data_IF_487906635949
#
_entry.id   IF_487906635949
#
_cell.length_a   1.000
_cell.length_b   1.000
_cell.length_c   1.000
_cell.angle_alpha   90.00
_cell.angle_beta   90.00
_cell.angle_gamma   90.00
#
_symmetry.space_group_name_H-M   'P 1'
#
loop_
_entity.id
_entity.type
_entity.pdbx_description
1 polymer ?
#
# COMPACT_ATOMS: atom_id res chain seq x y z
N UNK A 1 6.99 12.69 -14.02
CA UNK A 1 6.60 11.00 -14.36
C UNK A 1 5.44 11.25 -14.73
N UNK A 2 4.80 10.79 -15.55
CA UNK A 2 3.24 10.72 -16.35
C UNK A 2 2.81 9.43 -16.01
N UNK A 3 2.97 8.62 -15.14
CA UNK A 3 2.25 7.21 -14.44
C UNK A 3 1.65 7.97 -12.77
N UNK A 4 0.88 7.07 -12.26
CA UNK A 4 0.24 7.28 -10.85
C UNK A 4 1.64 6.72 -9.95
N UNK A 5 2.18 7.29 -8.88
CA UNK A 5 2.99 7.10 -7.76
C UNK A 5 2.25 7.11 -6.32
N UNK A 6 2.31 6.23 -6.07
CA UNK A 6 1.13 6.03 -4.44
C UNK A 6 1.70 5.71 -3.39
N UNK A 7 2.35 6.13 -2.68
CA UNK A 7 3.06 5.88 -1.29
C UNK A 7 2.51 5.56 -0.17
N UNK A 8 2.35 4.60 0.30
CA UNK A 8 1.67 4.57 1.70
C UNK A 8 2.92 4.35 2.82
N UNK A 9 3.25 5.19 3.70
CA UNK A 9 3.67 5.00 5.04
C UNK A 9 3.27 4.68 6.48
N UNK A 10 3.61 3.59 7.13
CA UNK A 10 3.59 3.16 8.57
C UNK A 10 4.25 3.81 9.67
N UNK A 11 4.06 4.55 10.46
CA UNK A 11 4.53 4.98 11.46
C UNK A 11 3.93 4.89 13.23
N UNK A 12 4.82 4.95 13.58
CA UNK A 12 3.94 4.53 15.25
C UNK A 12 3.15 6.25 15.40
N UNK A 13 4.14 7.26 15.28
CA UNK A 13 3.89 8.61 15.63
C UNK A 13 4.06 9.78 14.24
N UNK A 14 3.50 10.48 14.75
CA UNK A 14 3.52 11.93 13.81
C UNK A 14 4.91 12.40 13.56
N UNK A 15 5.75 12.33 14.64
CA UNK A 15 6.83 12.40 15.20
C UNK A 15 8.16 11.78 14.31
N UNK A 16 7.58 10.21 13.84
CA UNK A 16 8.26 9.38 13.36
C UNK A 16 8.12 9.58 11.64
N UNK A 17 7.46 10.28 10.96
CA UNK A 17 7.15 10.69 9.72
C UNK A 17 8.36 10.81 8.97
N UNK A 18 9.20 9.82 8.28
CA UNK A 18 10.19 10.14 7.76
C UNK A 18 9.78 11.20 6.59
N UNK A 19 10.94 12.04 6.37
CA UNK A 19 10.77 12.86 5.12
C UNK A 19 9.34 13.41 4.90
N UNK A 20 8.63 13.27 5.46
CA UNK A 20 6.92 14.28 5.65
C UNK A 20 7.16 15.68 4.89
N UNK A 21 7.86 16.33 5.13
CA UNK A 21 8.29 17.64 4.28
C UNK A 21 7.96 17.79 2.68
N UNK A 22 9.23 16.56 2.58
CA UNK A 22 9.67 16.39 1.11
C UNK A 22 8.63 15.57 0.54
N UNK A 23 7.80 14.76 1.06
CA UNK A 23 6.48 14.41 0.18
C UNK A 23 5.70 14.70 0.20
N UNK A 24 5.39 15.71 1.17
CA UNK A 24 4.07 17.00 0.88
C UNK A 24 4.39 17.89 -0.15
N UNK A 25 5.58 18.45 -0.40
CA UNK A 25 5.93 19.20 -1.07
C UNK A 25 5.91 18.07 -2.50
N UNK A 26 6.07 17.18 -2.93
CA UNK A 26 5.73 16.40 -4.22
C UNK A 26 4.86 16.38 -4.36
N UNK A 27 3.81 16.23 -3.67
CA UNK A 27 2.19 16.09 -3.77
C UNK A 27 1.68 17.61 -4.12
N UNK A 28 2.45 17.96 -3.61
CA UNK A 28 1.86 20.23 -4.06
C UNK A 28 2.38 20.16 -5.31
N UNK A 29 3.33 19.28 -5.90
CA UNK A 29 4.09 19.61 -7.24
C UNK A 29 3.31 19.02 -8.02
N UNK A 30 2.88 17.38 -8.12
CA UNK A 30 2.04 16.53 -8.67
C UNK A 30 0.81 16.16 -8.50
N UNK A 31 -0.25 16.55 -7.93
CA UNK A 31 -1.18 16.29 -7.28
C UNK A 31 -2.21 15.50 -8.24
N UNK A 32 -2.37 15.30 -8.85
CA UNK A 32 -2.69 14.40 -10.19
C UNK A 32 -1.87 12.47 -10.20
N UNK A 33 -0.34 13.38 -10.03
CA UNK A 33 0.01 12.07 -10.37
C UNK A 33 0.99 11.16 -9.16
N UNK A 34 1.06 12.15 -7.88
CA UNK A 34 1.46 11.71 -6.78
C UNK A 34 0.03 11.59 -5.40
N UNK A 35 0.25 10.19 -5.25
CA UNK A 35 -0.50 9.85 -3.71
C UNK A 35 0.44 9.63 -2.66
N UNK A 36 -0.46 10.00 -1.66
CA UNK A 36 0.74 9.88 -0.12
C UNK A 36 -0.41 10.12 0.85
N UNK A 37 -0.53 8.63 1.32
CA UNK A 37 -1.65 8.30 2.49
C UNK A 37 -0.18 7.82 3.72
N UNK A 38 -0.52 8.08 4.79
CA UNK A 38 0.32 8.53 6.24
C UNK A 38 -1.14 7.45 6.87
N UNK A 39 -0.01 6.16 7.74
CA UNK A 39 -1.01 5.17 8.93
C UNK A 39 0.23 5.06 10.02
N UNK A 40 -0.61 6.33 11.10
CA UNK A 40 0.27 6.34 12.02
C UNK A 40 -0.55 5.33 13.35
N UNK A 41 -0.19 4.57 13.16
CA UNK A 41 -0.82 3.14 14.58
C UNK A 41 -0.99 4.10 15.69
N UNK A 42 -0.36 5.11 16.36
CA UNK A 42 -0.84 5.77 17.88
C UNK A 42 -1.50 6.17 17.52
N UNK A 43 -2.13 7.19 16.83
CA UNK A 43 -2.25 8.60 16.85
C UNK A 43 -4.06 8.25 15.90
N UNK A 44 -4.08 7.49 15.00
CA UNK A 44 -4.83 6.94 14.02
C UNK A 44 -5.83 5.74 13.94
N UNK A 45 -7.15 5.67 14.02
CA UNK A 45 -8.26 4.60 13.99
C UNK A 45 -8.83 4.67 12.66
N UNK A 46 -8.94 3.64 12.56
CA UNK A 46 -10.45 3.39 11.51
C UNK A 46 -11.25 2.97 12.10
N UNK A 47 -12.66 3.21 11.44
CA UNK A 47 -14.02 3.20 11.47
C UNK A 47 -14.30 1.69 12.78
N UNK A 48 -14.06 1.08 12.95
CA UNK A 48 -13.57 -0.23 13.57
C UNK A 48 -12.90 0.02 15.27
N UNK A 49 -12.39 1.69 15.21
CA UNK A 49 -11.42 1.57 16.51
C UNK A 49 -10.05 0.84 16.44
N UNK A 50 -9.55 0.07 15.20
CA UNK A 50 -8.46 -0.67 14.99
C UNK A 50 -6.90 0.58 14.90
N UNK A 51 -6.01 -0.21 15.55
CA UNK A 51 -4.64 0.86 15.07
C UNK A 51 -4.67 1.19 13.68
N UNK A 52 -4.07 2.37 13.26
CA UNK A 52 -3.74 2.51 12.18
C UNK A 52 -2.77 1.79 11.28
N UNK A 53 -2.48 0.48 10.76
CA UNK A 53 -1.26 0.01 10.07
C UNK A 53 -1.07 0.47 8.78
N UNK A 54 -0.17 0.26 8.06
CA UNK A 54 -0.26 0.25 6.45
C UNK A 54 -1.36 -0.66 6.00
N UNK A 55 -1.31 -1.86 6.50
CA UNK A 55 -2.86 -2.62 5.96
C UNK A 55 -3.97 -1.84 6.22
N UNK A 56 -4.24 -1.36 7.14
CA UNK A 56 -5.28 -1.23 8.22
C UNK A 56 -5.70 0.18 7.28
N UNK A 57 -4.95 1.26 6.57
CA UNK A 57 -5.03 2.43 5.98
C UNK A 57 -5.03 1.40 4.30
N UNK A 58 -4.68 0.89 3.89
CA UNK A 58 -4.61 0.26 2.50
C UNK A 58 -6.20 -0.45 2.35
N UNK A 59 -6.91 -0.64 3.35
CA UNK A 59 -7.95 -1.27 3.17
C UNK A 59 -9.17 -0.57 3.07
N UNK A 60 -8.62 0.83 3.15
CA UNK A 60 -10.06 2.19 3.18
C UNK A 60 -10.17 2.36 1.25
N UNK A 61 -8.58 1.88 0.74
CA UNK A 61 -8.69 2.28 -0.21
C UNK A 61 -8.29 0.26 -1.53
N UNK A 62 -9.39 -0.53 -0.45
CA UNK A 62 -9.09 -1.50 -1.35
C UNK A 62 -9.07 -1.65 -2.67
N UNK A 63 -10.85 -1.65 -2.91
CA UNK A 63 -11.39 -1.61 -4.37
C UNK A 63 -10.49 -1.36 -5.25
N UNK A 64 -9.78 0.33 -5.25
CA UNK A 64 -9.23 1.15 -6.07
C UNK A 64 -7.55 0.15 -6.26
N UNK A 65 -7.10 0.10 -5.32
CA UNK A 65 -5.47 -0.96 -5.20
C UNK A 65 -6.06 -2.09 -5.87
N UNK A 66 -6.72 -2.84 -5.52
CA UNK A 66 -7.46 -3.93 -6.20
C UNK A 66 -6.94 -3.57 -8.37
N UNK A 67 -8.09 -2.85 -8.42
CA UNK A 67 -8.11 -2.54 -10.10
C UNK A 67 -6.79 -1.83 -10.41
N UNK A 68 -6.29 -1.09 -10.02
CA UNK A 68 -4.55 -1.01 -10.05
C UNK A 68 -3.93 -2.18 -10.28
N UNK A 69 -4.02 -3.00 -9.31
CA UNK A 69 -2.77 -4.13 -10.01
C UNK A 69 -3.14 -5.09 -11.11
N UNK A 70 -4.55 -4.85 -11.04
CA UNK A 70 -4.77 -5.81 -12.61
C UNK A 70 -4.26 -4.84 -13.96
N UNK A 71 -3.75 -3.86 -13.92
CA UNK A 71 -3.30 -3.38 -15.14
C UNK A 71 -1.86 -3.68 -14.65
N UNK A 72 -1.54 -4.22 -16.13
CA UNK A 72 -0.42 -4.28 -16.90
C UNK A 72 0.87 -3.67 -16.67
N UNK A 73 0.99 -2.61 -16.28
CA UNK A 73 1.89 -1.45 -16.14
C UNK A 73 1.76 -1.05 -14.56
N UNK A 74 1.26 -1.90 -13.64
CA UNK A 74 1.07 -1.57 -12.22
C UNK A 74 2.29 -2.19 -11.59
N UNK A 75 3.18 -1.46 -11.05
CA UNK A 75 4.40 -2.15 -10.31
C UNK A 75 4.42 -1.86 -8.52
N UNK A 76 4.49 -2.70 -7.87
CA UNK A 76 4.52 -2.80 -6.05
C UNK A 76 5.55 -3.00 -5.74
N UNK A 77 5.89 -1.81 -4.91
CA UNK A 77 6.88 -2.04 -3.66
C UNK A 77 7.18 -2.20 -2.20
N UNK A 78 7.19 -3.06 -1.95
CA UNK A 78 7.05 -3.43 -0.37
C UNK A 78 8.61 -3.31 0.75
N UNK A 79 8.45 -2.37 1.10
CA UNK A 79 10.07 -2.11 2.22
C UNK A 79 9.83 -2.09 3.51
N UNK A 80 10.45 -2.67 4.60
CA UNK A 80 10.17 -2.34 5.90
C UNK A 80 10.53 -3.76 6.52
N UNK A 81 9.70 -3.91 7.50
CA UNK A 81 9.97 -4.74 8.72
C UNK A 81 9.32 -5.96 7.84
N UNK A 82 9.97 -7.60 8.18
CA UNK A 82 9.16 -8.83 7.88
C UNK A 82 7.84 -8.59 8.04
N UNK A 83 7.13 -8.71 9.26
CA UNK A 83 5.76 -8.64 9.95
C UNK A 83 4.69 -8.01 9.13
N UNK A 84 5.23 -6.96 7.78
CA UNK A 84 4.34 -6.17 7.12
C UNK A 84 3.57 -6.78 6.29
N UNK A 85 4.24 -8.03 5.73
CA UNK A 85 3.94 -8.82 4.73
C UNK A 85 2.55 -9.68 5.00
N UNK A 86 2.48 -10.26 5.92
CA UNK A 86 1.45 -10.20 6.07
C UNK A 86 -0.16 -10.17 6.23
N UNK A 87 0.20 -9.26 6.73
CA UNK A 87 -1.01 -7.89 7.07
C UNK A 87 -1.68 -7.38 5.62
N UNK A 88 -0.91 -7.46 4.26
CA UNK A 88 -1.20 -6.84 3.14
C UNK A 88 -1.90 -7.97 2.57
N UNK A 89 -1.18 -9.19 2.73
CA UNK A 89 -1.94 -10.38 2.28
C UNK A 89 -2.95 -11.02 2.49
N UNK A 90 -3.82 -10.94 3.83
CA UNK A 90 -4.75 -10.84 4.50
C UNK A 90 -6.00 -10.20 3.86
N UNK A 91 -5.59 -9.32 3.38
CA UNK A 91 -6.75 -8.21 2.95
C UNK A 91 -6.58 -8.33 0.97
N UNK A 92 -5.28 -8.84 0.68
CA UNK A 92 -5.75 -9.38 -0.24
C UNK A 92 -6.13 -10.54 -1.53
N UNK A 93 -6.06 -11.28 -0.40
CA UNK A 93 -7.03 -12.23 -0.21
C UNK A 93 -8.19 -12.02 -0.84
N UNK A 94 -8.79 -11.12 0.35
CA UNK A 94 -9.99 -11.33 0.33
C UNK A 94 -10.86 -10.57 -1.00
N UNK A 95 -9.71 -9.49 -1.14
CA UNK A 95 -9.99 -8.75 -2.68
C UNK A 95 -10.03 -9.40 -3.52
N UNK A 96 -8.80 -10.38 -4.40
CA UNK A 96 -8.64 -11.34 -5.13
C UNK A 96 -10.38 -12.29 -5.43
N UNK A 97 -10.43 -12.93 -3.95
CA UNK A 97 -11.86 -13.15 -3.50
C UNK A 97 -13.27 -12.94 -4.29
N UNK A 98 -13.38 -11.97 -4.47
CA UNK A 98 -14.20 -10.93 -4.95
C UNK A 98 -14.44 -10.98 -6.15
N UNK A 99 -13.32 -11.15 -7.50
CA UNK A 99 -12.99 -11.28 -8.52
C UNK A 99 -12.68 -13.11 -8.92
N UNK A 100 -12.99 -13.83 -8.20
CA UNK A 100 -12.88 -15.43 -8.53
C UNK A 100 -11.66 -15.91 -8.31
N UNK A 101 -10.90 -15.02 -8.26
CA UNK A 101 -8.89 -14.85 -8.34
C UNK A 101 -8.34 -15.81 -6.70
N UNK A 102 -7.37 -16.92 -7.05
CA UNK A 102 -6.53 -17.10 -5.87
C UNK A 102 -5.23 -15.97 -5.74
N UNK A 103 -5.28 -15.58 -5.08
CA UNK A 103 -4.30 -14.28 -4.54
C UNK A 103 -3.19 -14.76 -4.39
N UNK A 104 -2.63 -16.20 -3.95
CA UNK A 104 -1.70 -17.15 -3.57
C UNK A 104 -0.79 -17.16 -5.19
N UNK A 105 -1.40 -17.36 -6.07
CA UNK A 105 -1.38 -18.28 -7.53
C UNK A 105 -1.18 -16.71 -8.47
N UNK A 106 -2.08 -15.89 -7.87
CA UNK A 106 -1.85 -14.09 -8.69
C UNK A 106 -0.19 -13.60 -8.54
N UNK A 107 -0.01 -13.61 -6.71
CA UNK A 107 0.84 -12.91 -6.17
C UNK A 107 2.10 -13.41 -7.02
N UNK A 108 2.18 -14.96 -7.30
CA UNK A 108 3.37 -15.60 -7.82
C UNK A 108 3.55 -15.35 -9.51
N UNK A 109 2.62 -14.96 -9.86
CA UNK A 109 2.50 -13.84 -11.50
C UNK A 109 3.04 -12.86 -11.44
N UNK A 110 2.32 -12.09 -10.41
CA UNK A 110 3.04 -10.71 -10.48
C UNK A 110 4.53 -10.96 -9.67
N UNK A 111 4.95 -11.55 -9.46
CA UNK A 111 6.44 -11.80 -8.77
C UNK A 111 7.41 -12.52 -10.37
N UNK A 112 7.07 -13.43 -10.83
CA UNK A 112 7.67 -13.60 -12.02
C UNK A 112 7.67 -12.73 -13.15
N UNK A 113 6.01 -11.46 -13.23
CA UNK A 113 6.16 -10.25 -14.21
C UNK A 113 7.37 -9.20 -13.39
N UNK A 114 7.67 -9.37 -12.67
CA UNK A 114 8.32 -8.04 -11.50
C UNK A 114 7.51 -6.96 -11.79
N UNK A 115 6.31 -7.12 -11.16
CA UNK A 115 5.07 -6.30 -10.81
C UNK A 115 5.34 -6.58 -9.09
N UNK A 116 5.64 -7.58 -8.71
CA UNK A 116 5.50 -7.72 -7.22
C UNK A 116 7.18 -7.56 -6.32
N UNK A 117 7.71 -6.63 -5.81
CA UNK A 117 8.85 -6.48 -5.20
C UNK A 117 8.81 -6.48 -3.82
N UNK A 118 9.23 -7.14 -3.39
CA UNK A 118 9.68 -7.14 -1.62
C UNK A 118 11.04 -7.53 -1.30
N UNK A 119 11.39 -6.68 -0.46
CA UNK A 119 12.59 -6.20 0.32
C UNK A 119 12.20 -6.19 1.68
N UNK A 120 12.03 -7.08 2.72
CA UNK A 120 11.46 -7.10 4.19
C UNK A 120 13.04 -7.75 5.28
N UNK A 121 13.22 -6.75 5.99
CA UNK A 121 14.28 -7.22 7.22
C UNK A 121 13.29 -7.96 8.10
#
# INVERSE_FOLDING_TARGET
>A
FNGLAWLFLGVPTSSSLLYKEEFEKMKEKAPENFRLDFAVSREQKNEKGEKMYIQTRMAEYANELWELLKKDNTYVYMCGLRGMEKGIDDIMVSLAANDGIDWLDYKKQLKKSEQWNVEVY
#
